data_IF_599812289212
#
_entry.id   IF_599812289212
#
_cell.length_a   1.000
_cell.length_b   1.000
_cell.length_c   1.000
_cell.angle_alpha   90.00
_cell.angle_beta   90.00
_cell.angle_gamma   90.00
#
_symmetry.space_group_name_H-M   'P 1'
#
loop_
_entity.id
_entity.type
_entity.pdbx_description
1 polymer ?
#
# COMPACT_ATOMS: atom_id res chain seq x y z
N UNK A 1 20.81 1.39 -16.52
CA UNK A 1 19.93 2.42 -16.84
C UNK A 1 18.81 2.23 -15.61
N UNK A 2 18.87 3.15 -14.62
CA UNK A 2 18.23 2.81 -13.32
C UNK A 2 16.81 3.49 -13.43
N UNK A 3 15.84 2.38 -13.58
CA UNK A 3 14.19 2.45 -13.44
C UNK A 3 14.20 3.87 -12.87
N UNK A 4 14.25 5.34 -13.11
CA UNK A 4 13.57 6.38 -11.93
C UNK A 4 12.47 5.73 -12.32
N UNK A 5 11.26 5.33 -11.35
CA UNK A 5 9.74 5.20 -11.27
C UNK A 5 9.55 6.66 -10.91
N UNK A 6 8.65 7.47 -11.92
CA UNK A 6 8.64 9.18 -11.37
C UNK A 6 7.75 9.33 -10.17
N UNK A 7 8.11 9.63 -9.05
CA UNK A 7 7.23 9.43 -8.08
C UNK A 7 6.77 10.80 -7.97
N UNK A 8 5.76 11.29 -7.96
CA UNK A 8 5.05 12.42 -8.11
C UNK A 8 3.74 12.85 -7.19
N UNK A 9 4.18 14.13 -6.23
CA UNK A 9 2.83 14.55 -5.11
C UNK A 9 1.01 14.52 -5.73
N UNK A 10 1.70 14.79 -7.13
CA UNK A 10 -0.08 14.67 -7.84
C UNK A 10 -0.88 13.63 -8.31
N UNK A 11 -0.08 12.39 -8.19
CA UNK A 11 -0.31 10.82 -7.43
C UNK A 11 -1.25 10.54 -6.47
N UNK A 12 -2.39 9.82 -6.73
CA UNK A 12 -2.70 9.43 -5.69
C UNK A 12 -2.08 8.44 -4.69
N UNK A 13 -2.47 8.43 -3.73
CA UNK A 13 -1.84 7.55 -2.62
C UNK A 13 -1.21 5.88 -2.52
N UNK A 14 -2.29 5.30 -3.15
CA UNK A 14 -2.02 4.53 -4.08
C UNK A 14 -1.49 4.07 -5.03
N UNK A 15 -1.60 4.94 -6.16
CA UNK A 15 -0.38 4.54 -7.23
C UNK A 15 1.06 5.10 -6.85
N UNK A 16 1.33 6.19 -5.39
CA UNK A 16 2.34 5.98 -4.90
C UNK A 16 2.95 4.32 -4.26
N UNK A 17 1.80 4.14 -3.78
CA UNK A 17 2.35 3.10 -2.88
C UNK A 17 2.65 1.86 -3.70
N UNK A 18 1.91 2.00 -4.78
CA UNK A 18 2.01 0.57 -5.83
C UNK A 18 3.82 0.97 -6.52
N UNK A 19 3.93 1.89 -6.87
CA UNK A 19 5.37 2.65 -7.39
C UNK A 19 6.41 2.45 -5.87
N UNK A 20 6.32 2.44 -5.02
CA UNK A 20 6.91 2.11 -3.92
C UNK A 20 6.85 0.84 -3.60
N UNK A 21 5.99 0.38 -3.74
CA UNK A 21 6.36 -1.34 -3.49
C UNK A 21 7.37 -2.04 -4.51
N UNK A 22 7.15 -1.70 -6.05
CA UNK A 22 7.48 -2.14 -7.33
C UNK A 22 9.20 -1.53 -7.27
N UNK A 23 9.30 -0.18 -6.93
CA UNK A 23 10.29 0.05 -6.63
C UNK A 23 11.59 -0.80 -5.90
N UNK A 24 10.78 -1.12 -4.30
CA UNK A 24 11.84 -1.78 -3.59
C UNK A 24 11.71 -3.60 -3.91
N UNK A 25 10.88 -3.69 -4.88
CA UNK A 25 10.62 -5.04 -5.11
C UNK A 25 10.38 -6.29 -4.08
N UNK A 26 9.82 -5.52 -2.82
CA UNK A 26 9.55 -6.49 -1.94
C UNK A 26 8.37 -5.87 -1.05
N UNK A 27 7.64 -6.77 -0.49
CA UNK A 27 6.50 -6.53 0.72
C UNK A 27 7.25 -5.53 1.64
N UNK A 28 6.29 -4.94 2.21
CA UNK A 28 6.80 -4.05 3.43
C UNK A 28 5.71 -3.32 4.64
N UNK A 29 5.98 -3.85 5.85
CA UNK A 29 4.76 -2.98 6.58
C UNK A 29 4.17 -1.41 5.94
N UNK A 30 2.60 -2.19 7.09
CA UNK A 30 2.11 -0.98 6.62
C UNK A 30 2.67 0.49 6.68
N UNK A 31 2.94 0.59 7.91
CA UNK A 31 3.73 2.11 8.48
C UNK A 31 5.05 2.46 7.73
N UNK A 32 5.80 1.26 7.65
CA UNK A 32 7.01 1.66 6.49
C UNK A 32 6.15 2.29 5.00
N UNK A 33 5.59 1.89 4.50
CA UNK A 33 4.61 1.94 3.33
C UNK A 33 3.83 3.06 3.27
N UNK A 34 3.40 3.70 4.43
CA UNK A 34 2.60 5.01 4.65
C UNK A 34 3.95 6.20 4.56
N UNK A 35 4.65 6.00 5.75
CA UNK A 35 5.97 6.66 5.49
C UNK A 35 6.37 7.37 4.44
N UNK A 36 6.54 6.29 3.52
CA UNK A 36 7.12 6.45 1.87
C UNK A 36 6.81 7.30 1.30
N UNK A 37 5.44 7.16 1.18
CA UNK A 37 3.91 8.09 0.82
C UNK A 37 3.75 9.32 1.34
N UNK A 38 4.27 9.53 2.67
CA UNK A 38 4.02 10.62 3.21
C UNK A 38 5.48 11.71 2.88
N UNK A 39 6.54 11.03 2.46
CA UNK A 39 7.83 11.57 2.29
C UNK A 39 7.88 12.29 0.61
N UNK A 40 6.81 11.55 -0.09
CA UNK A 40 6.51 12.10 -1.28
C UNK A 40 5.49 12.82 -1.40
N UNK A 41 4.42 13.08 -0.54
CA UNK A 41 3.16 13.30 -0.59
C UNK A 41 3.14 14.18 0.89
N UNK A 42 3.99 15.28 1.34
CA UNK A 42 3.76 15.77 2.55
C UNK A 42 2.64 16.46 3.01
N UNK A 43 1.99 16.36 3.84
CA UNK A 43 0.52 16.64 4.59
C UNK A 43 0.87 17.95 5.41
N UNK A 44 0.31 19.37 5.34
CA UNK A 44 0.30 20.16 5.82
C UNK A 44 -1.02 20.48 6.35
N UNK A 45 -1.24 20.63 8.12
CA UNK A 45 -2.53 21.38 8.17
C UNK A 45 -3.75 20.52 8.48
N UNK A 46 -3.56 19.32 8.11
CA UNK A 46 -4.60 18.03 7.73
C UNK A 46 -4.36 17.34 8.85
N UNK A 47 -5.36 16.70 9.53
CA UNK A 47 -5.64 15.66 10.26
C UNK A 47 -5.06 13.96 10.03
N UNK A 48 -3.35 14.08 10.56
CA UNK A 48 -2.46 12.94 9.98
C UNK A 48 -3.30 11.87 10.42
N UNK A 49 -4.00 11.11 10.96
CA UNK A 49 -5.09 10.07 11.61
C UNK A 49 -5.96 9.93 10.43
N UNK A 50 -6.84 10.93 10.00
CA UNK A 50 -7.56 10.98 8.94
C UNK A 50 -7.30 10.46 7.71
N UNK A 51 -5.46 10.74 7.32
CA UNK A 51 -5.14 10.42 6.35
C UNK A 51 -4.24 9.25 6.00
N UNK A 52 -4.18 8.71 7.07
CA UNK A 52 -3.73 7.78 7.35
C UNK A 52 -5.23 6.51 7.35
N UNK A 53 -5.97 6.98 7.59
CA UNK A 53 -7.44 5.53 7.91
C UNK A 53 -7.93 6.39 6.10
N UNK A 54 -7.98 7.00 5.51
CA UNK A 54 -8.19 7.38 3.50
C UNK A 54 -7.14 6.48 3.55
N UNK A 55 -5.81 6.18 3.61
CA UNK A 55 -4.88 5.59 2.78
C UNK A 55 -4.84 4.09 2.42
N UNK A 56 -5.30 3.68 3.98
CA UNK A 56 -5.89 2.41 4.26
C UNK A 56 -6.59 2.03 3.62
N UNK A 57 -7.82 2.76 3.63
CA UNK A 57 -9.32 2.39 2.91
C UNK A 57 -8.96 2.53 1.59
N UNK A 58 -8.15 3.35 0.88
CA UNK A 58 -7.79 2.98 -0.73
C UNK A 58 -7.10 2.23 -1.10
N UNK A 59 -6.25 1.67 0.05
CA UNK A 59 -5.46 0.24 -0.32
C UNK A 59 -6.29 -0.74 -0.13
N UNK A 60 -7.09 -0.90 0.68
CA UNK A 60 -8.11 -1.87 0.50
C UNK A 60 -9.52 -2.21 -0.58
N UNK A 61 -9.62 -1.52 -1.16
CA UNK A 61 -9.98 -1.04 -2.14
C UNK A 61 -9.59 -1.44 -3.55
N UNK A 62 -8.47 -1.44 -3.62
CA UNK A 62 -6.88 -1.46 -4.94
C UNK A 62 -6.94 -2.88 -5.15
N UNK A 63 -7.28 -3.53 -6.01
CA UNK A 63 -7.32 -4.93 -6.31
C UNK A 63 -5.50 -5.30 -6.45
N UNK A 64 -4.82 -4.52 -6.87
CA UNK A 64 -3.40 -4.06 -7.04
C UNK A 64 -2.84 -4.49 -6.20
N UNK A 65 -3.28 -4.86 -4.59
CA UNK A 65 -2.50 -4.67 -3.69
C UNK A 65 -2.59 -5.98 -2.85
N UNK A 66 -2.07 -7.16 -1.46
CA UNK A 66 -2.19 -7.78 -0.76
C UNK A 66 -1.83 -7.65 0.75
N UNK A 67 -2.71 -7.48 1.40
CA UNK A 67 -2.22 -7.80 2.56
C UNK A 67 -1.66 -9.20 2.97
N UNK A 68 -0.28 -9.49 2.95
CA UNK A 68 0.17 -10.42 3.12
C UNK A 68 0.23 -11.46 5.08
N UNK A 69 -0.34 -10.55 6.07
CA UNK A 69 -0.50 -10.93 7.44
C UNK A 69 0.51 -10.01 7.94
N UNK A 70 0.05 -9.86 9.71
CA UNK A 70 0.81 -8.89 10.42
C UNK A 70 1.12 -7.33 9.79
N UNK A 71 0.21 -7.01 9.06
CA UNK A 71 0.45 -5.83 8.68
C UNK A 71 1.36 -5.38 7.52
N UNK A 72 1.75 -6.86 7.34
CA UNK A 72 2.84 -6.61 5.62
C UNK A 72 1.78 -6.26 4.11
N UNK A 73 2.37 -5.58 3.44
CA UNK A 73 1.42 -5.63 2.23
C UNK A 73 2.29 -5.55 1.15
N UNK A 74 2.10 -6.21 -0.04
CA UNK A 74 2.62 -6.63 -1.25
C UNK A 74 1.69 -5.84 -2.35
N UNK A 75 2.10 -7.12 -3.86
CA UNK A 75 1.56 -6.55 -5.09
C UNK A 75 1.05 -8.06 -5.50
N UNK A 76 -0.31 -7.93 -5.89
CA UNK A 76 -1.63 -9.03 -5.93
C UNK A 76 -0.46 -10.03 -6.91
N UNK A 77 0.48 -9.15 -8.20
CA UNK A 77 1.19 -9.75 -9.15
C UNK A 77 2.39 -10.56 -8.53
N UNK A 78 2.71 -10.26 -7.53
CA UNK A 78 3.82 -11.49 -6.84
C UNK A 78 3.20 -12.59 -6.06
N UNK A 79 1.92 -12.55 -5.84
CA UNK A 79 1.45 -13.40 -5.39
C UNK A 79 1.89 -14.96 -6.67
N UNK A 80 2.45 -16.33 -6.54
CA UNK A 80 2.20 -17.29 -7.59
C UNK A 80 0.99 -17.09 -8.25
N UNK A 81 1.07 -17.51 -9.27
CA UNK A 81 -0.48 -17.98 -9.98
C UNK A 81 -1.12 -19.55 -9.76
N UNK A 82 -1.62 -19.22 -8.43
CA UNK A 82 -2.30 -20.65 -8.09
C UNK A 82 -3.84 -19.69 -7.79
N UNK A 83 -4.83 -20.60 -8.16
CA UNK A 83 -5.95 -20.71 -7.90
C UNK A 83 -6.18 -20.73 -6.56
N UNK A 84 -5.55 -20.51 -5.21
CA UNK A 84 -5.53 -20.49 -3.97
C UNK A 84 -6.05 -19.27 -3.72
N UNK A 85 -7.60 -19.27 -2.98
CA UNK A 85 -8.66 -18.07 -2.27
C UNK A 85 -7.39 -17.92 -1.27
N UNK A 86 -7.15 -16.42 -1.54
CA UNK A 86 -6.59 -15.59 -0.56
C UNK A 86 -8.16 -15.20 0.24
N UNK A 87 -7.99 -16.32 1.42
CA UNK A 87 -8.77 -16.20 2.59
C UNK A 87 -8.92 -14.26 2.52
N UNK A 88 -10.42 -13.67 2.28
CA UNK A 88 -10.70 -12.71 3.22
C UNK A 88 -10.50 -12.77 4.17
N UNK A 89 -9.31 -12.38 4.61
CA UNK A 89 -9.11 -12.53 6.38
C UNK A 89 -10.04 -10.98 6.58
N UNK A 90 -11.41 -10.84 6.25
CA UNK A 90 -12.47 -10.09 6.64
C UNK A 90 -13.63 -11.00 7.78
N UNK A 91 -13.15 -11.99 7.86
CA UNK A 91 -13.49 -12.48 9.20
C UNK A 91 -13.16 -12.42 10.63
N UNK A 92 -12.31 -11.65 10.95
CA UNK A 92 -11.80 -11.52 12.14
C UNK A 92 -12.51 -9.73 12.50
N UNK A 93 -12.79 -8.48 11.82
CA UNK A 93 -13.11 -7.44 12.58
C UNK A 93 -14.92 -7.92 14.02
N UNK A 94 -13.85 -8.26 14.34
CA UNK A 94 -14.56 -8.29 15.79
C UNK A 94 -13.81 -8.46 17.17
N UNK A 95 -13.48 -7.17 17.79
CA UNK A 95 -13.58 -7.01 19.19
C UNK A 95 -13.00 -5.38 19.40
#
# INVERSE_FOLDING_TARGET
>A
MGNTVGLHAQMSEVDLAHAILKAKGQPLYYRELIEQVLEVKPVTGKDLGHIIAGIHTELNLDGRFVHIGRGVWGLREWAPDKGTHIESLDDDYDN
#
